data_IF_319647852266
#
_entry.id   IF_319647852266
#
_cell.length_a   1.000
_cell.length_b   1.000
_cell.length_c   1.000
_cell.angle_alpha   90.00
_cell.angle_beta   90.00
_cell.angle_gamma   90.00
#
_symmetry.space_group_name_H-M   'P 1'
#
loop_
_entity.id
_entity.type
_entity.pdbx_description
1 polymer ?
#
# COMPACT_ATOMS: atom_id res chain seq x y z
N UNK A 1 -21.60 3.14 -18.47
CA UNK A 1 -20.44 4.33 -20.21
C UNK A 1 -18.89 3.95 -19.20
N UNK A 2 -18.03 3.16 -19.20
CA UNK A 2 -17.09 3.23 -18.29
C UNK A 2 -16.22 4.37 -18.01
N UNK A 3 -16.39 5.03 -16.96
CA UNK A 3 -15.61 6.13 -16.58
C UNK A 3 -13.91 6.04 -16.64
N UNK A 4 -13.97 5.41 -17.12
CA UNK A 4 -11.73 5.18 -16.79
C UNK A 4 -11.59 5.02 -15.60
N UNK A 5 -12.32 5.18 -14.73
CA UNK A 5 -11.62 5.34 -13.04
C UNK A 5 -11.23 3.28 -12.56
N UNK A 6 -10.18 3.43 -11.74
CA UNK A 6 -9.62 2.16 -11.16
C UNK A 6 -10.83 1.73 -9.96
N UNK A 7 -11.24 0.36 -10.36
CA UNK A 7 -12.38 -0.37 -9.79
C UNK A 7 -11.86 -1.22 -8.74
N UNK A 8 -12.30 -1.09 -6.97
CA UNK A 8 -11.97 -2.41 -6.63
C UNK A 8 -12.56 -3.63 -6.79
N UNK A 9 -11.70 -4.66 -5.99
CA UNK A 9 -11.70 -5.95 -6.71
C UNK A 9 -12.07 -6.59 -5.21
N UNK A 10 -13.32 -6.63 -4.73
CA UNK A 10 -13.71 -7.44 -3.21
C UNK A 10 -13.83 -9.05 -3.39
N UNK A 11 -13.05 -9.51 -2.96
CA UNK A 11 -13.30 -11.20 -2.81
C UNK A 11 -14.10 -11.49 -1.40
N UNK A 12 -14.74 -11.87 -1.39
CA UNK A 12 -15.60 -12.84 0.18
C UNK A 12 -15.77 -14.14 -0.61
N UNK A 13 -15.52 -14.49 0.46
CA UNK A 13 -15.69 -15.97 0.22
C UNK A 13 -15.76 -16.44 1.58
N UNK A 14 -16.86 -17.98 2.26
CA UNK A 14 -16.90 -18.29 3.15
C UNK A 14 -15.00 -18.57 4.07
N UNK A 15 -15.44 -18.80 5.62
CA UNK A 15 -13.83 -19.40 6.00
C UNK A 15 -13.75 -20.53 5.70
N UNK A 16 -12.40 -20.55 5.52
CA UNK A 16 -11.82 -21.82 5.02
C UNK A 16 -11.76 -21.91 3.00
N UNK A 17 -12.37 -21.02 2.40
CA UNK A 17 -12.32 -21.23 0.76
C UNK A 17 -11.28 -20.89 0.28
N UNK A 18 -10.07 -20.23 1.01
CA UNK A 18 -9.06 -20.36 -0.26
C UNK A 18 -8.47 -18.76 -0.37
N UNK A 19 -9.01 -18.47 0.09
CA UNK A 19 -8.67 -16.44 0.46
C UNK A 19 -7.30 -16.07 0.41
N UNK A 20 -6.88 -16.55 1.75
CA UNK A 20 -5.57 -16.33 2.35
C UNK A 20 -4.46 -17.11 0.94
N UNK A 21 -4.85 -18.23 1.01
CA UNK A 21 -4.09 -18.93 -0.14
C UNK A 21 -4.11 -18.62 -1.53
N UNK A 22 -4.87 -17.28 -1.98
CA UNK A 22 -5.31 -16.53 -3.27
C UNK A 22 -4.01 -15.84 -3.28
N UNK A 23 -4.29 -15.10 -1.92
CA UNK A 23 -3.60 -13.62 -1.69
C UNK A 23 -2.06 -14.36 -1.78
N UNK A 24 -1.73 -15.29 -0.86
CA UNK A 24 -0.16 -15.54 -0.63
C UNK A 24 0.38 -15.58 -1.96
N UNK A 25 -0.25 -16.29 -3.03
CA UNK A 25 0.45 -16.74 -4.43
C UNK A 25 0.26 -15.37 -4.91
N UNK A 26 -0.68 -14.76 -4.85
CA UNK A 26 -0.04 -13.19 -5.68
C UNK A 26 1.03 -12.55 -4.89
N UNK A 27 0.83 -12.18 -3.51
CA UNK A 27 1.64 -11.53 -3.29
C UNK A 27 3.47 -11.91 -3.00
N UNK A 28 3.00 -13.34 -2.67
CA UNK A 28 4.79 -14.20 -3.15
C UNK A 28 4.97 -13.82 -4.71
N UNK A 29 4.52 -13.45 -5.60
CA UNK A 29 5.01 -13.77 -7.19
C UNK A 29 5.42 -12.17 -7.13
N UNK A 30 4.71 -11.25 -6.09
CA UNK A 30 5.40 -9.90 -6.15
C UNK A 30 6.83 -10.01 -5.71
N UNK A 31 7.03 -10.69 -4.84
CA UNK A 31 8.13 -10.79 -3.89
C UNK A 31 9.47 -11.94 -4.81
N UNK A 32 9.04 -12.70 -5.37
CA UNK A 32 9.77 -13.46 -6.32
C UNK A 32 10.28 -12.62 -7.28
N UNK A 33 9.36 -11.72 -8.08
CA UNK A 33 9.89 -10.73 -8.73
C UNK A 33 11.04 -9.72 -8.32
N UNK A 34 10.62 -9.36 -7.33
CA UNK A 34 11.59 -8.06 -6.56
C UNK A 34 12.97 -9.11 -6.49
N UNK A 35 12.93 -10.29 -5.94
CA UNK A 35 14.21 -10.81 -4.72
C UNK A 35 15.34 -11.19 -6.22
N UNK A 36 14.65 -11.04 -7.83
CA UNK A 36 15.68 -10.86 -8.75
C UNK A 36 16.67 -10.03 -8.86
N UNK A 37 16.45 -8.70 -8.46
CA UNK A 37 16.53 -7.56 -8.63
C UNK A 37 17.15 -6.40 -7.29
N UNK A 38 16.37 -6.56 -6.20
CA UNK A 38 16.64 -5.72 -5.48
C UNK A 38 17.11 -6.54 -3.88
N UNK A 39 18.08 -6.39 -3.47
CA UNK A 39 18.57 -7.00 -2.14
C UNK A 39 17.55 -7.25 -1.26
N UNK A 40 17.24 -6.28 -0.99
CA UNK A 40 16.30 -6.18 0.44
C UNK A 40 15.01 -6.21 0.24
N UNK A 41 14.87 -6.88 -0.60
CA UNK A 41 13.31 -7.35 -0.93
C UNK A 41 13.37 -8.69 -0.63
N UNK A 42 13.96 -9.64 -0.16
CA UNK A 42 14.01 -10.55 0.65
C UNK A 42 14.95 -10.58 1.74
N UNK A 43 14.40 -11.64 3.04
CA UNK A 43 15.40 -11.33 4.34
C UNK A 43 16.53 -12.18 4.36
N UNK A 44 17.86 -11.90 3.86
CA UNK A 44 18.76 -13.19 3.99
C UNK A 44 19.41 -13.14 5.55
N UNK A 45 18.83 -14.91 5.63
CA UNK A 45 19.85 -14.75 6.93
C UNK A 45 20.68 -14.86 7.18
N UNK A 46 21.60 -14.16 8.19
CA UNK A 46 22.94 -13.53 8.30
C UNK A 46 24.01 -14.91 8.78
N UNK A 47 23.44 -15.95 8.93
CA UNK A 47 24.33 -17.39 8.93
C UNK A 47 24.44 -18.06 7.93
N UNK A 48 23.36 -18.35 6.90
CA UNK A 48 23.53 -19.19 5.46
C UNK A 48 23.01 -18.20 4.53
N UNK A 49 23.93 -18.63 3.12
CA UNK A 49 23.74 -17.92 1.99
C UNK A 49 22.34 -17.90 1.32
N UNK A 50 21.42 -18.60 1.85
CA UNK A 50 20.21 -18.84 1.79
C UNK A 50 19.09 -17.52 2.34
N UNK A 51 18.06 -16.92 1.14
CA UNK A 51 17.47 -16.09 1.56
C UNK A 51 15.55 -16.47 2.13
N UNK A 52 15.16 -16.04 3.02
CA UNK A 52 13.66 -16.49 3.49
C UNK A 52 12.80 -15.88 2.92
N UNK A 53 11.99 -16.89 2.02
CA UNK A 53 11.26 -16.97 1.27
C UNK A 53 9.57 -16.01 2.17
N UNK A 54 8.95 -15.57 1.36
CA UNK A 54 7.84 -15.05 1.49
C UNK A 54 6.85 -15.96 1.57
N UNK A 55 6.46 -16.77 1.09
CA UNK A 55 5.75 -18.44 0.52
C UNK A 55 6.44 -19.98 0.90
N UNK A 56 6.54 -20.63 1.94
CA UNK A 56 6.67 -21.81 1.57
C UNK A 56 6.06 -22.70 0.83
N UNK A 57 6.80 -23.31 0.17
CA UNK A 57 6.12 -24.50 -0.41
C UNK A 57 5.55 -25.56 0.77
N UNK A 58 4.26 -25.68 1.20
CA UNK A 58 3.73 -26.53 1.71
C UNK A 58 2.86 -27.28 1.88
N UNK A 59 2.35 -28.46 1.79
CA UNK A 59 1.37 -29.23 1.40
C UNK A 59 0.84 -29.29 2.26
N UNK A 60 0.52 -28.77 3.67
CA UNK A 60 -0.04 -28.56 4.49
C UNK A 60 -1.37 -27.54 3.68
N UNK A 61 -1.50 -27.05 2.98
CA UNK A 61 -1.74 -25.78 2.04
C UNK A 61 -3.00 -26.52 1.28
N UNK A 62 -3.03 -28.01 0.88
CA UNK A 62 -3.37 -28.61 0.24
C UNK A 62 -4.72 -28.42 1.38
N UNK A 63 -6.37 -28.63 0.14
CA UNK A 63 -7.35 -28.62 0.93
C UNK A 63 -7.65 -30.61 1.12
N UNK A 64 -7.78 -30.33 2.16
CA UNK A 64 -8.30 -32.01 2.89
C UNK A 64 -9.22 -32.72 1.91
N UNK A 65 -8.43 -33.78 1.23
CA UNK A 65 -9.21 -34.82 0.24
C UNK A 65 -8.99 -34.72 -0.79
N UNK A 66 -8.20 -33.50 -1.33
CA UNK A 66 -6.90 -33.43 -2.06
C UNK A 66 -5.72 -33.81 -2.50
N UNK A 67 -5.41 -34.06 -3.22
CA UNK A 67 -3.53 -34.50 -3.57
C UNK A 67 -2.75 -33.23 -3.96
N UNK A 68 -3.08 -31.98 -4.48
CA UNK A 68 -2.25 -31.16 -4.79
C UNK A 68 -2.73 -29.60 -4.61
N UNK A 69 -1.72 -28.82 -5.35
CA UNK A 69 -2.63 -27.48 -5.18
C UNK A 69 -1.69 -26.65 -5.98
N UNK A 70 -2.43 -25.91 -6.93
CA UNK A 70 -1.23 -25.17 -7.55
C UNK A 70 -2.31 -23.84 -8.24
N UNK A 71 -1.20 -22.60 -8.83
CA UNK A 71 -1.74 -21.20 -8.97
C UNK A 71 -1.12 -20.56 -10.28
N UNK A 72 -1.39 -20.08 -10.78
CA UNK A 72 -0.87 -19.67 -12.00
C UNK A 72 -1.61 -18.11 -11.89
N UNK A 73 -0.66 -17.21 -11.81
CA UNK A 73 -1.10 -15.56 -11.58
C UNK A 73 -0.17 -15.11 -12.76
N UNK A 74 -0.73 -14.08 -13.62
CA UNK A 74 -1.03 -13.42 -14.67
C UNK A 74 -0.91 -11.90 -14.87
N UNK A 75 0.43 -11.27 -14.59
CA UNK A 75 0.31 -9.79 -14.77
C UNK A 75 0.06 -9.69 -16.38
N UNK A 76 -0.59 -8.29 -16.68
CA UNK A 76 -0.66 -7.43 -18.17
C UNK A 76 0.79 -7.68 -18.27
N UNK A 77 1.93 -7.68 -17.50
CA UNK A 77 3.36 -7.32 -18.03
C UNK A 77 4.04 -7.96 -18.51
N UNK A 78 3.32 -8.98 -18.86
CA UNK A 78 3.73 -10.54 -19.42
C UNK A 78 4.29 -11.42 -18.49
N UNK A 79 3.88 -10.80 -17.10
CA UNK A 79 4.61 -11.47 -16.14
C UNK A 79 3.67 -12.76 -15.46
N UNK A 80 4.52 -14.02 -15.43
CA UNK A 80 3.72 -15.41 -15.58
C UNK A 80 4.57 -15.85 -13.96
N UNK A 81 3.65 -16.27 -13.01
CA UNK A 81 3.78 -17.17 -11.67
C UNK A 81 2.80 -18.52 -11.53
N UNK A 82 4.21 -19.43 -11.59
CA UNK A 82 3.32 -21.13 -11.32
C UNK A 82 3.83 -21.31 -9.71
N UNK A 83 2.71 -21.45 -9.24
CA UNK A 83 3.00 -22.60 -8.11
C UNK A 83 2.45 -23.62 -7.88
N UNK A 84 3.00 -24.70 -7.50
CA UNK A 84 2.62 -25.99 -7.54
C UNK A 84 3.24 -26.38 -6.10
N UNK A 85 2.11 -27.87 -4.98
CA UNK A 85 2.67 -28.61 -4.32
C UNK A 85 1.85 -29.72 -4.10
N UNK A 86 2.20 -30.97 -4.31
CA UNK A 86 1.93 -32.00 -4.12
C UNK A 86 1.77 -32.77 -5.48
N UNK A 87 0.74 -33.79 -5.80
CA UNK A 87 0.74 -34.70 -6.74
C UNK A 87 -0.03 -34.21 -7.82
N UNK A 88 0.27 -33.35 -8.96
CA UNK A 88 -0.01 -32.78 -9.49
C UNK A 88 0.66 -33.26 -11.09
N UNK A 89 0.15 -33.83 -12.43
CA UNK A 89 0.93 -33.83 -13.78
C UNK A 89 0.89 -32.68 -14.41
N UNK A 90 1.71 -32.56 -15.48
CA UNK A 90 1.86 -31.73 -15.98
C UNK A 90 0.69 -31.24 -16.93
N UNK A 91 0.12 -31.97 -17.37
CA UNK A 91 -1.34 -32.09 -18.14
C UNK A 91 -2.35 -31.71 -17.81
N UNK A 92 -2.40 -32.50 -16.59
CA UNK A 92 -3.79 -31.77 -15.73
C UNK A 92 -3.73 -30.40 -15.07
N UNK A 93 -2.40 -30.21 -14.66
CA UNK A 93 -1.69 -28.33 -14.76
C UNK A 93 -2.53 -27.40 -15.94
N UNK A 94 -1.88 -28.00 -17.12
CA UNK A 94 -2.27 -27.55 -18.58
C UNK A 94 -3.54 -27.17 -18.83
N UNK A 95 -4.44 -28.39 -18.58
CA UNK A 95 -5.84 -28.47 -18.68
C UNK A 95 -6.74 -27.55 -17.46
N UNK A 96 -6.00 -27.45 -16.50
CA UNK A 96 -7.04 -26.43 -15.30
C UNK A 96 -6.78 -25.16 -15.72
N UNK A 97 -5.71 -24.80 -15.88
CA UNK A 97 -4.79 -23.48 -16.10
C UNK A 97 -4.95 -22.89 -17.16
N UNK A 98 -4.91 -23.29 -18.30
CA UNK A 98 -5.43 -22.75 -19.67
C UNK A 98 -3.43 -22.57 -19.81
N UNK A 99 -1.85 -23.32 -19.39
CA UNK A 99 -0.86 -22.93 -19.75
C UNK A 99 -0.98 -23.69 -21.33
N UNK A 100 0.29 -22.75 -21.87
CA UNK A 100 0.66 -23.11 -22.90
C UNK A 100 2.21 -23.81 -23.13
N UNK A 101 2.92 -23.52 -22.17
CA UNK A 101 4.09 -23.27 -21.87
C UNK A 101 4.90 -24.96 -21.75
N UNK A 102 6.19 -24.93 -21.51
CA UNK A 102 6.73 -26.28 -21.32
C UNK A 102 7.43 -26.12 -20.10
N UNK A 103 7.67 -27.11 -19.21
CA UNK A 103 8.52 -27.23 -18.32
C UNK A 103 9.04 -28.44 -17.69
N UNK A 104 10.42 -28.08 -17.82
CA UNK A 104 11.08 -29.85 -17.95
C UNK A 104 10.99 -30.74 -16.58
N UNK A 105 10.66 -30.18 -15.71
CA UNK A 105 10.68 -30.78 -14.13
C UNK A 105 9.56 -30.75 -13.26
N UNK A 106 8.30 -30.51 -14.25
CA UNK A 106 6.89 -30.75 -13.56
C UNK A 106 6.53 -31.85 -12.79
N UNK A 107 6.86 -33.17 -13.66
CA UNK A 107 6.62 -34.21 -13.25
C UNK A 107 7.17 -34.68 -12.01
N UNK A 108 8.77 -34.71 -12.39
CA UNK A 108 9.17 -35.03 -11.22
C UNK A 108 9.86 -34.16 -9.73
N UNK A 109 8.85 -32.90 -9.69
CA UNK A 109 8.85 -32.21 -8.20
C UNK A 109 7.65 -32.20 -8.01
N UNK A 110 7.79 -32.30 -6.51
CA UNK A 110 6.36 -32.11 -5.94
C UNK A 110 5.73 -30.85 -5.77
N UNK A 111 7.54 -29.81 -5.52
CA UNK A 111 7.18 -28.42 -5.34
C UNK A 111 7.95 -27.70 -6.32
N UNK A 112 6.64 -26.63 -6.97
CA UNK A 112 7.26 -25.64 -8.41
C UNK A 112 6.91 -24.28 -7.64
N UNK A 113 7.69 -23.50 -8.32
CA UNK A 113 8.08 -22.00 -7.90
C UNK A 113 9.02 -21.31 -8.96
N UNK A 114 8.07 -20.51 -9.84
CA UNK A 114 9.02 -20.27 -10.86
C UNK A 114 7.66 -18.85 -11.38
N UNK A 115 9.23 -18.10 -12.01
CA UNK A 115 8.36 -16.44 -12.37
C UNK A 115 8.70 -16.33 -13.82
N UNK A 116 8.51 -16.06 -14.87
CA UNK A 116 8.69 -15.27 -16.05
C UNK A 116 7.97 -13.69 -16.71
N UNK A 117 8.73 -13.76 -17.35
CA UNK A 117 7.89 -12.44 -18.42
C UNK A 117 8.95 -11.45 -18.48
N UNK A 118 9.52 -10.85 -17.26
CA UNK A 118 10.54 -9.70 -17.24
C UNK A 118 12.05 -9.67 -17.02
N UNK A 119 13.16 -9.05 -18.04
CA UNK A 119 14.15 -8.76 -17.41
C UNK A 119 14.50 -7.66 -15.96
N UNK A 120 15.77 -7.75 -16.02
CA UNK A 120 15.99 -7.13 -15.17
C UNK A 120 16.08 -5.42 -14.68
N UNK A 121 15.97 -4.91 -16.17
CA UNK A 121 15.62 -3.39 -15.99
C UNK A 121 14.18 -3.23 -16.11
N UNK A 122 13.63 -3.77 -16.78
CA UNK A 122 12.14 -4.09 -16.90
C UNK A 122 11.47 -3.96 -15.46
N UNK A 123 11.72 -5.04 -14.85
CA UNK A 123 11.59 -5.46 -13.38
C UNK A 123 12.07 -3.81 -12.27
N UNK A 124 12.92 -2.86 -12.76
CA UNK A 124 13.30 -2.21 -11.88
C UNK A 124 12.10 -0.54 -12.20
N UNK A 125 12.17 -0.79 -13.71
CA UNK A 125 11.17 -0.06 -14.52
C UNK A 125 9.75 0.14 -13.56
N UNK A 126 8.91 -1.38 -13.15
CA UNK A 126 7.62 -1.61 -12.52
C UNK A 126 8.06 -1.14 -11.23
N UNK A 127 9.26 -1.35 -10.23
CA UNK A 127 9.11 -1.05 -9.02
C UNK A 127 8.77 0.77 -8.84
N UNK A 128 9.89 1.16 -9.39
CA UNK A 128 9.68 2.51 -9.89
C UNK A 128 8.76 3.32 -10.14
N UNK A 129 7.78 2.53 -11.23
CA UNK A 129 6.84 3.35 -11.75
C UNK A 129 5.07 2.92 -10.82
N UNK A 130 5.28 1.89 -10.52
CA UNK A 130 4.13 1.25 -10.21
C UNK A 130 3.81 1.18 -8.48
N UNK A 131 2.89 1.18 -7.52
CA UNK A 131 2.76 1.49 -6.12
C UNK A 131 2.15 0.02 -6.30
N UNK A 132 3.58 -1.14 -5.45
CA UNK A 132 2.78 -2.25 -5.07
C UNK A 132 3.08 -2.54 -3.89
N UNK A 133 1.69 -2.50 -3.39
CA UNK A 133 1.18 -2.73 -1.52
C UNK A 133 0.90 -3.66 -1.42
N UNK A 134 0.97 -4.20 -0.26
CA UNK A 134 0.42 -5.50 1.03
C UNK A 134 -0.16 -4.71 2.24
N UNK A 135 -1.16 -4.99 2.61
CA UNK A 135 -1.56 -4.36 3.92
C UNK A 135 -1.97 -6.25 4.76
N UNK A 136 -1.48 -7.15 4.79
CA UNK A 136 -1.20 -7.95 5.82
C UNK A 136 -2.27 -7.83 6.99
N UNK A 137 -2.45 -9.10 7.86
CA UNK A 137 -3.08 -9.50 8.67
C UNK A 137 -2.70 -8.66 10.18
N UNK A 138 -1.21 -9.04 10.03
CA UNK A 138 -0.40 -8.26 11.73
C UNK A 138 -0.49 -6.88 11.78
N UNK A 139 -1.55 -6.06 12.33
CA UNK A 139 -1.06 -4.79 12.09
C UNK A 139 -1.44 -4.61 13.97
N UNK A 140 -0.94 -3.98 14.65
CA UNK A 140 -0.83 -3.67 15.38
C UNK A 140 -0.45 -1.83 15.15
N UNK A 141 -0.85 -1.06 15.30
CA UNK A 141 -0.46 0.15 15.82
C UNK A 141 -0.54 0.08 16.93
N UNK A 142 0.86 1.20 17.67
CA UNK A 142 1.18 1.37 18.72
C UNK A 142 -0.21 1.97 19.41
N UNK A 143 -0.50 1.72 20.23
CA UNK A 143 -1.65 2.81 20.79
C UNK A 143 -0.68 3.30 21.69
N UNK A 144 -1.15 4.70 21.74
CA UNK A 144 -0.91 6.14 22.60
C UNK A 144 -0.52 5.81 24.06
N UNK A 145 -0.70 4.79 24.66
CA UNK A 145 -0.83 4.62 25.84
C UNK A 145 0.51 3.87 26.02
N UNK A 146 0.72 3.59 25.10
CA UNK A 146 1.94 2.26 25.32
C UNK A 146 3.69 2.78 25.44
N UNK A 147 4.03 2.36 26.39
CA UNK A 147 5.62 3.02 26.27
C UNK A 147 6.62 2.98 25.58
N UNK A 148 7.44 3.18 25.24
CA UNK A 148 8.51 3.37 24.28
C UNK A 148 10.15 2.67 24.37
N UNK A 149 10.06 2.17 25.31
CA UNK A 149 11.25 1.39 25.48
C UNK A 149 10.42 -0.45 25.74
N UNK A 150 8.89 -0.19 25.30
CA UNK A 150 8.91 -2.13 25.00
C UNK A 150 8.49 -2.16 23.53
N UNK A 151 9.22 -1.12 22.91
CA UNK A 151 9.27 -1.85 21.30
C UNK A 151 10.20 -0.70 20.66
N UNK A 152 11.60 -1.21 21.44
CA UNK A 152 12.66 -0.11 21.28
C UNK A 152 12.65 0.40 19.54
N UNK A 153 13.53 1.62 19.26
CA UNK A 153 14.19 2.08 18.52
C UNK A 153 14.04 2.63 17.70
N UNK A 154 13.47 3.60 17.60
CA UNK A 154 13.70 4.50 16.06
C UNK A 154 13.34 6.24 16.37
N UNK A 155 14.25 7.26 16.17
CA UNK A 155 14.43 8.55 16.64
C UNK A 155 13.29 9.51 15.32
N UNK A 156 12.47 10.09 15.97
CA UNK A 156 11.65 10.84 15.20
C UNK A 156 12.49 12.39 14.80
N UNK A 157 13.42 11.77 14.38
CA UNK A 157 14.77 13.50 13.63
C UNK A 157 14.22 13.20 12.36
N UNK A 158 14.37 14.37 11.24
CA UNK A 158 14.30 14.73 10.09
C UNK A 158 15.61 14.07 9.83
N UNK A 159 15.24 12.58 9.42
CA UNK A 159 16.35 12.24 8.73
C UNK A 159 16.40 11.88 7.46
N UNK A 160 17.10 12.40 6.28
CA UNK A 160 17.42 12.14 4.62
C UNK A 160 17.71 10.66 4.56
N UNK A 161 16.87 10.12 3.88
CA UNK A 161 16.87 8.83 3.78
C UNK A 161 17.99 8.28 2.16
N UNK A 162 19.08 7.58 2.74
CA UNK A 162 19.71 7.89 1.36
C UNK A 162 19.20 6.57 0.09
N UNK A 163 19.01 7.01 -0.93
CA UNK A 163 18.58 6.22 -1.89
C UNK A 163 19.92 5.40 -2.52
N UNK A 164 19.56 4.18 -2.73
CA UNK A 164 20.53 3.14 -3.43
C UNK A 164 19.96 2.41 -4.46
N UNK A 165 20.30 2.52 -5.31
CA UNK A 165 19.78 1.63 -6.89
C UNK A 165 19.22 0.08 -6.45
N UNK A 166 20.49 -0.31 -5.76
CA UNK A 166 19.43 -1.93 -5.64
C UNK A 166 18.94 -2.10 -4.31
N UNK A 167 18.52 -1.03 -3.59
CA UNK A 167 17.02 -1.08 -3.00
C UNK A 167 16.14 -0.71 -3.45
N UNK A 168 15.55 -2.07 -3.03
CA UNK A 168 13.44 -1.78 -3.36
C UNK A 168 13.07 -0.44 -2.20
N UNK A 169 12.71 0.82 -2.84
CA UNK A 169 12.38 2.00 -2.15
C UNK A 169 11.01 1.52 -1.43
N UNK A 170 10.20 1.11 -1.93
CA UNK A 170 9.10 0.59 -1.27
C UNK A 170 8.90 -0.63 -0.70
N UNK A 171 9.03 -1.17 0.53
CA UNK A 171 8.56 -3.01 0.82
C UNK A 171 7.18 -3.11 0.25
N UNK A 172 6.81 -4.12 0.02
CA UNK A 172 6.10 -4.65 -0.91
C UNK A 172 5.13 -5.02 0.58
N UNK A 173 5.03 -5.31 1.52
CA UNK A 173 4.25 -5.62 2.42
C UNK A 173 4.68 -3.99 3.75
N UNK A 174 3.56 -3.43 3.81
CA UNK A 174 3.33 -2.09 4.31
C UNK A 174 3.66 -2.61 5.74
N UNK A 175 4.68 -2.17 6.45
CA UNK A 175 4.82 -2.08 8.27
C UNK A 175 5.11 -0.39 8.54
N UNK A 176 5.00 -0.91 10.00
CA UNK A 176 5.18 0.96 10.45
C UNK A 176 4.12 1.79 9.77
N UNK A 177 3.34 1.82 9.65
CA UNK A 177 2.52 2.55 8.59
C UNK A 177 2.23 3.92 9.10
N UNK A 178 1.72 4.18 10.73
CA UNK A 178 1.68 5.22 11.58
C UNK A 178 2.64 6.06 12.04
N UNK A 179 4.10 5.69 11.98
CA UNK A 179 4.89 6.30 12.10
C UNK A 179 5.38 6.97 10.99
N UNK A 180 6.10 5.88 9.66
CA UNK A 180 6.39 6.30 8.49
C UNK A 180 5.21 7.39 7.69
N UNK A 181 4.11 6.79 7.82
CA UNK A 181 3.01 8.32 7.30
C UNK A 181 3.22 9.40 8.09
N UNK A 182 2.87 9.30 9.61
CA UNK A 182 3.11 10.64 10.29
C UNK A 182 4.50 11.37 9.79
N UNK A 183 5.87 11.22 9.65
CA UNK A 183 6.69 11.39 9.38
C UNK A 183 7.08 12.19 7.87
N UNK A 184 6.74 11.37 6.68
CA UNK A 184 6.00 12.07 5.31
C UNK A 184 5.43 13.05 5.72
N UNK A 185 3.97 12.78 5.96
CA UNK A 185 3.15 13.45 6.33
C UNK A 185 3.75 15.04 7.19
N UNK A 186 4.33 14.91 7.95
CA UNK A 186 5.14 16.55 8.35
C UNK A 186 6.26 17.11 7.30
N UNK A 187 6.69 16.19 6.74
CA UNK A 187 7.72 16.80 5.47
C UNK A 187 6.59 17.36 4.67
N UNK A 188 5.84 16.66 4.32
CA UNK A 188 4.72 17.13 3.21
C UNK A 188 4.08 18.80 3.73
N UNK A 189 3.47 18.72 4.76
CA UNK A 189 3.08 19.89 5.46
C UNK A 189 4.66 21.00 5.55
N UNK A 190 5.90 20.81 5.62
CA UNK A 190 6.85 21.77 5.93
C UNK A 190 7.18 22.19 4.71
N UNK A 191 7.47 21.53 3.56
CA UNK A 191 7.55 22.04 2.06
C UNK A 191 6.06 22.29 1.55
N UNK A 192 4.48 22.30 2.29
CA UNK A 192 3.96 23.24 1.89
C UNK A 192 3.51 24.80 2.39
N UNK A 193 4.72 24.84 2.86
CA UNK A 193 5.02 26.29 3.79
C UNK A 193 6.15 27.19 3.41
N UNK A 194 6.20 28.54 3.46
CA UNK A 194 6.45 29.31 2.66
C UNK A 194 7.18 30.22 3.92
N UNK A 195 8.32 31.06 3.62
CA UNK A 195 8.79 31.72 4.49
C UNK A 195 8.25 33.21 4.23
N UNK A 196 8.22 34.05 5.20
CA UNK A 196 7.86 34.75 4.89
C UNK A 196 8.69 36.54 5.05
N UNK A 197 8.89 37.21 4.57
CA UNK A 197 9.76 38.51 4.12
C UNK A 197 9.20 39.75 4.57
N UNK A 198 9.28 40.94 4.95
CA UNK A 198 9.49 42.08 4.85
C UNK A 198 10.33 43.24 4.30
N UNK A 199 9.19 43.33 2.86
CA UNK A 199 10.04 44.35 2.27
C UNK A 199 10.15 46.07 3.39
N UNK A 200 11.33 46.88 2.71
CA UNK A 200 11.15 48.21 3.48
C UNK A 200 10.02 49.18 3.26
N UNK A 201 8.87 48.70 2.32
CA UNK A 201 7.91 49.23 2.18
C UNK A 201 7.21 48.24 3.57
N UNK A 202 7.01 47.76 4.10
CA UNK A 202 6.03 46.42 4.60
C UNK A 202 4.87 45.98 3.94
N UNK A 203 5.72 45.96 2.97
CA UNK A 203 4.81 44.88 2.22
C UNK A 203 5.37 43.19 2.26
N UNK A 204 4.76 41.87 2.64
CA UNK A 204 5.04 40.59 2.91
C UNK A 204 5.21 40.71 1.33
N UNK A 205 6.32 39.06 1.42
CA UNK A 205 6.04 38.57 0.34
C UNK A 205 7.02 36.82 0.61
N UNK A 206 6.85 36.19 -0.06
CA UNK A 206 7.25 34.90 -0.03
C UNK A 206 9.24 34.84 -0.73
N UNK A 207 9.53 34.17 0.47
CA UNK A 207 11.14 34.61 0.06
C UNK A 207 11.85 33.25 0.05
N UNK A 208 12.86 32.70 -0.25
CA UNK A 208 13.92 31.75 -0.63
C UNK A 208 12.98 30.39 -0.61
N UNK A 209 12.24 30.32 -1.78
CA UNK A 209 11.10 29.57 -2.10
C UNK A 209 10.64 30.24 -3.86
N UNK A 210 10.33 28.72 -4.15
CA UNK A 210 9.92 29.38 -5.42
C UNK A 210 8.29 29.19 -5.80
N UNK A 211 7.65 29.95 -6.33
CA UNK A 211 6.54 29.83 -6.06
C UNK A 211 5.26 28.62 -6.74
N UNK A 212 6.34 28.14 -8.10
CA UNK A 212 5.51 27.02 -8.99
C UNK A 212 5.48 25.82 -7.97
N UNK A 213 6.93 25.46 -7.37
CA UNK A 213 6.98 24.33 -6.25
C UNK A 213 6.32 24.48 -5.14
N UNK A 214 5.69 25.55 -4.53
CA UNK A 214 5.04 25.73 -3.31
C UNK A 214 3.92 25.49 -3.95
N UNK A 215 3.20 25.86 -4.82
CA UNK A 215 1.86 25.57 -5.66
C UNK A 215 1.60 24.02 -5.58
N UNK A 216 2.98 23.50 -6.15
CA UNK A 216 2.80 22.00 -6.56
C UNK A 216 2.47 20.89 -5.20
N UNK A 217 3.84 21.46 -4.17
CA UNK A 217 3.66 21.12 -2.78
C UNK A 217 2.60 21.54 -1.70
N UNK A 218 1.66 22.37 -2.29
CA UNK A 218 0.80 22.79 -1.17
C UNK A 218 -0.82 21.99 -1.87
N UNK A 219 -0.75 21.19 -3.04
CA UNK A 219 -1.55 20.86 -3.57
C UNK A 219 -1.45 19.21 -3.44
N UNK A 220 0.14 18.44 -3.01
CA UNK A 220 0.40 17.54 -2.52
C UNK A 220 -0.60 17.39 -0.90
N UNK A 221 -0.24 18.26 0.01
CA UNK A 221 -0.74 18.47 1.53
C UNK A 221 -2.46 18.26 1.44
N UNK A 222 -3.17 19.58 0.43
CA UNK A 222 -4.46 19.36 0.47
C UNK A 222 -5.06 18.49 -0.86
N UNK A 223 -4.49 17.27 -1.35
CA UNK A 223 -4.69 16.06 -2.04
C UNK A 223 -5.10 14.98 -0.51
N UNK A 224 -4.26 14.88 0.44
CA UNK A 224 -3.77 14.36 2.04
C UNK A 224 -5.08 14.95 3.19
N UNK A 225 -5.06 16.37 2.82
CA UNK A 225 -6.40 17.13 3.67
C UNK A 225 -8.02 16.41 3.15
N UNK A 226 -8.22 16.01 1.63
CA UNK A 226 -8.91 15.95 1.01
C UNK A 226 -9.39 14.25 1.49
N UNK A 227 -8.23 13.29 1.66
CA UNK A 227 -8.31 11.74 1.89
C UNK A 227 -9.17 11.79 3.38
N UNK A 228 -8.19 12.78 4.18
CA UNK A 228 -8.69 13.29 5.77
C UNK A 228 -10.36 13.30 5.94
N UNK A 229 -10.22 14.26 5.16
CA UNK A 229 -11.85 15.12 4.60
C UNK A 229 -12.73 14.41 4.49
N UNK A 230 -12.64 13.11 3.92
CA UNK A 230 -13.70 12.40 3.36
C UNK A 230 -13.85 11.19 4.37
N UNK A 231 -12.65 10.60 5.08
CA UNK A 231 -12.70 9.75 6.04
C UNK A 231 -13.52 10.37 7.51
N UNK A 232 -12.85 11.58 8.15
CA UNK A 232 -13.52 12.36 8.72
C UNK A 232 -15.09 13.15 8.57
N UNK A 233 -16.08 13.01 6.97
CA UNK A 233 -16.70 13.70 6.67
C UNK A 233 -17.39 14.92 7.04
N UNK A 234 -15.70 15.54 6.96
CA UNK A 234 -15.75 17.30 7.31
C UNK A 234 -14.71 17.55 6.25
N UNK A 235 -14.85 19.12 6.36
CA UNK A 235 -13.62 19.24 5.41
C UNK A 235 -12.95 19.95 6.55
N UNK A 236 -11.76 19.30 6.13
CA UNK A 236 -10.44 19.62 7.30
C UNK A 236 -9.18 20.03 6.96
N UNK A 237 -8.34 20.72 7.67
CA UNK A 237 -6.89 20.84 7.26
C UNK A 237 -5.67 20.33 8.36
N UNK A 238 -4.17 20.13 8.12
CA UNK A 238 -3.49 19.78 9.17
C UNK A 238 -2.73 21.34 9.76
N UNK A 239 -3.34 21.36 10.88
CA UNK A 239 -2.57 22.50 11.69
C UNK A 239 -1.11 22.14 12.45
N UNK A 240 -0.13 22.80 12.40
CA UNK A 240 0.97 22.74 12.90
C UNK A 240 0.65 23.97 14.42
N UNK A 241 0.82 23.45 15.52
CA UNK A 241 0.34 24.74 16.93
C UNK A 241 1.94 24.60 17.27
N UNK A 242 2.43 25.90 17.89
CA UNK A 242 3.28 25.98 18.39
C UNK A 242 4.26 25.08 19.67
N UNK A 243 5.60 25.48 19.26
CA UNK A 243 6.89 24.16 20.10
C UNK A 243 6.31 24.16 21.56
N UNK A 244 5.74 25.63 22.03
CA UNK A 244 5.24 25.78 23.54
C UNK A 244 3.96 24.93 24.12
N UNK A 245 2.87 24.61 23.39
CA UNK A 245 2.19 23.58 23.43
C UNK A 245 3.02 21.66 23.47
N UNK A 246 2.93 21.95 24.17
CA UNK A 246 3.84 20.67 24.75
C UNK A 246 2.45 19.11 24.31
N UNK A 247 3.25 18.11 23.98
CA UNK A 247 2.25 17.14 23.69
C UNK A 247 1.52 17.24 22.40
N UNK A 248 0.94 18.75 21.84
CA UNK A 248 0.20 18.10 20.62
C UNK A 248 0.59 18.93 19.18
N UNK A 249 1.87 18.96 19.03
CA UNK A 249 2.50 19.62 18.19
C UNK A 249 1.40 19.55 16.52
N UNK A 250 1.01 18.62 16.40
CA UNK A 250 -0.12 18.25 14.92
C UNK A 250 -1.42 18.65 15.42
N UNK A 251 -2.26 18.79 14.46
CA UNK A 251 -3.55 19.02 15.19
C UNK A 251 -4.37 18.78 13.55
N UNK A 252 -5.74 18.54 13.91
CA UNK A 252 -6.61 18.15 12.63
C UNK A 252 -7.84 19.41 12.87
N UNK A 253 -8.04 20.36 12.07
CA UNK A 253 -8.85 21.15 11.99
C UNK A 253 -10.06 21.56 10.93
N UNK A 254 -11.05 22.16 11.40
CA UNK A 254 -12.54 22.08 10.45
C UNK A 254 -11.98 23.59 9.68
N UNK A 255 -12.31 23.68 8.75
CA UNK A 255 -11.95 24.72 7.32
C UNK A 255 -13.13 25.51 7.79
N UNK A 256 -14.09 25.44 8.36
CA UNK A 256 -15.63 26.68 8.34
C UNK A 256 -15.36 27.41 9.34
N UNK A 257 -14.85 26.97 10.31
CA UNK A 257 -14.36 27.54 12.09
C UNK A 257 -13.42 27.48 13.10
N UNK A 258 -12.23 27.05 12.35
CA UNK A 258 -11.05 27.00 12.85
C UNK A 258 -11.09 25.90 14.10
N UNK A 259 -12.05 25.35 14.44
CA UNK A 259 -12.32 24.32 15.58
C UNK A 259 -11.54 23.00 15.50
N UNK A 260 -10.67 22.71 16.56
CA UNK A 260 -9.99 21.20 16.36
C UNK A 260 -11.48 20.20 16.31
N UNK A 261 -11.08 19.15 15.82
CA UNK A 261 -11.47 17.93 15.54
C UNK A 261 -10.73 16.64 16.32
N UNK A 262 -9.56 17.42 16.17
CA UNK A 262 -8.54 16.01 16.54
C UNK A 262 -6.95 16.60 16.82
N UNK A 263 -6.92 16.40 18.20
CA UNK A 263 -5.47 17.24 19.36
C UNK A 263 -4.96 16.43 18.31
N UNK A 264 -4.66 15.12 17.98
CA UNK A 264 -3.20 14.70 17.43
C UNK A 264 -4.06 12.95 16.72
N UNK A 265 -2.64 12.93 15.78
CA UNK A 265 -3.41 11.50 15.09
C UNK A 265 -4.19 10.14 16.14
N UNK A 266 -3.57 10.75 17.24
CA UNK A 266 -4.16 9.12 18.36
C UNK A 266 -5.31 9.33 18.57
N UNK A 267 -5.98 10.62 18.39
CA UNK A 267 -7.46 11.16 18.86
C UNK A 267 -8.34 10.46 17.63
N UNK A 268 -8.15 9.82 16.86
CA UNK A 268 -8.78 9.02 15.39
C UNK A 268 -9.18 7.83 15.89
N UNK A 269 -10.60 6.94 15.79
CA UNK A 269 -11.19 6.07 16.05
C UNK A 269 -9.80 4.92 15.03
N UNK A 270 -9.64 3.86 15.70
CA UNK A 270 -8.77 2.96 14.96
C UNK A 270 -9.25 2.57 13.20
N UNK A 271 -10.61 2.54 13.40
CA UNK A 271 -10.94 2.41 11.64
C UNK A 271 -10.37 3.79 11.11
N UNK A 272 -10.97 4.58 11.34
CA UNK A 272 -10.13 6.51 10.93
C UNK A 272 -8.74 6.10 10.67
N UNK A 273 -7.94 6.03 11.57
CA UNK A 273 -6.95 5.80 11.42
C UNK A 273 -6.23 4.68 10.57
N UNK A 274 -7.08 3.54 10.53
CA UNK A 274 -6.21 2.63 9.46
C UNK A 274 -6.55 2.68 8.46
N UNK A 275 -7.81 3.57 7.55
CA UNK A 275 -8.45 4.40 6.80
C UNK A 275 -7.34 4.74 6.01
N UNK A 276 -6.87 5.93 7.18
CA UNK A 276 -5.86 6.92 6.47
C UNK A 276 -4.38 6.53 6.53
N UNK A 277 -4.26 5.58 7.44
CA UNK A 277 -3.01 5.09 6.82
C UNK A 277 -2.66 4.04 5.70
N UNK A 278 -3.79 3.39 5.02
CA UNK A 278 -4.08 2.81 3.77
C UNK A 278 -3.73 3.56 2.98
N UNK A 279 -4.38 4.67 2.93
CA UNK A 279 -4.73 5.48 1.85
C UNK A 279 -3.07 6.75 1.73
N UNK A 280 -2.68 6.78 2.96
CA UNK A 280 -1.39 8.02 3.00
C UNK A 280 -0.15 7.35 2.55
N UNK A 281 -0.46 5.92 2.96
CA UNK A 281 0.60 4.43 2.19
C UNK A 281 0.98 4.74 1.06
N UNK A 282 -0.46 4.32 0.20
CA UNK A 282 -0.53 4.11 -1.35
C UNK A 282 0.18 6.37 -1.60
N UNK A 283 -0.45 6.68 -1.22
CA UNK A 283 0.31 8.38 -1.90
C UNK A 283 1.82 8.17 -1.42
N UNK A 284 2.05 7.98 -0.65
CA UNK A 284 3.68 8.08 -0.03
C UNK A 284 4.25 7.29 -0.91
N UNK A 285 3.89 5.97 -1.03
CA UNK A 285 4.28 4.83 -2.15
C UNK A 285 5.12 5.78 -3.58
N UNK A 286 3.89 6.59 -4.28
CA UNK A 286 3.89 6.83 -5.32
C UNK A 286 4.69 7.87 -5.35
N UNK A 287 4.60 9.01 -4.02
CA UNK A 287 5.71 9.81 -3.70
C UNK A 287 7.05 9.70 -3.65
N UNK A 288 7.70 8.31 -3.35
CA UNK A 288 8.61 7.67 -2.94
C UNK A 288 9.56 7.87 -4.52
N UNK A 289 8.44 7.16 -5.67
CA UNK A 289 8.88 6.82 -7.24
C UNK A 289 8.80 8.37 -7.83
N UNK A 290 7.88 8.94 -7.89
CA UNK A 290 8.07 10.54 -8.30
C UNK A 290 6.91 11.51 -7.37
N UNK A 291 7.70 12.08 -6.95
CA UNK A 291 7.31 13.49 -6.35
C UNK A 291 5.79 14.19 -7.17
N UNK A 292 5.93 14.02 -8.09
CA UNK A 292 4.42 14.50 -8.76
C UNK A 292 3.39 13.50 -8.58
N UNK A 293 3.52 12.71 -8.61
CA UNK A 293 2.12 11.60 -7.91
C UNK A 293 1.23 11.97 -6.65
N UNK A 294 2.30 12.78 -5.65
CA UNK A 294 1.28 13.25 -4.74
C UNK A 294 0.23 14.82 -4.92
N UNK A 295 1.23 15.39 -6.09
CA UNK A 295 0.67 16.32 -6.73
C UNK A 295 -0.93 16.01 -7.63
N UNK A 296 -0.60 15.11 -8.21
CA UNK A 296 -1.20 14.59 -9.29
C UNK A 296 -2.04 13.08 -9.07
N UNK A 297 -2.81 12.83 -8.24
CA UNK A 297 -3.22 11.01 -7.12
C UNK A 297 -3.71 10.27 -8.62
N UNK A 298 -4.77 11.17 -9.50
CA UNK A 298 -4.87 10.66 -10.77
C UNK A 298 -4.21 9.49 -11.34
N UNK A 299 -2.60 10.17 -11.18
CA UNK A 299 -1.18 9.32 -12.21
C UNK A 299 -0.69 7.56 -11.39
N UNK A 300 -1.78 8.12 -10.10
CA UNK A 300 -1.16 6.83 -9.47
C UNK A 300 -1.56 5.84 -10.33
N UNK A 301 -0.65 4.65 -10.61
CA UNK A 301 -0.67 3.02 -10.94
C UNK A 301 -0.04 1.75 -10.04
N UNK A 302 -0.54 0.94 -10.28
CA UNK A 302 -0.08 -0.22 -9.47
C UNK A 302 -1.44 -1.17 -9.13
N UNK A 303 -1.09 -2.12 -7.99
CA UNK A 303 -1.68 -3.28 -7.06
C UNK A 303 -1.45 -2.83 -5.62
N UNK A 304 -2.59 -3.02 -5.18
CA UNK A 304 -2.70 -2.68 -3.29
C UNK A 304 -3.72 -3.97 -3.10
N UNK A 305 -2.93 -5.17 -2.51
CA UNK A 305 -3.44 -6.07 -1.96
C UNK A 305 -3.78 -5.98 -0.14
N UNK A 306 -5.25 -6.11 0.00
CA UNK A 306 -5.89 -5.67 1.54
C UNK A 306 -6.10 -7.18 1.73
N UNK A 307 -5.70 -7.54 3.31
CA UNK A 307 -6.39 -8.95 3.67
C UNK A 307 -7.33 -8.37 4.78
N UNK A 308 -8.72 -8.99 5.16
CA UNK A 308 -9.96 -9.21 5.97
C UNK A 308 -9.50 -8.16 6.93
N UNK A 309 -8.56 -8.88 8.32
CA UNK A 309 -8.21 -8.25 9.44
C UNK A 309 -7.84 -7.11 9.74
N UNK A 310 -7.89 -6.47 8.39
CA UNK A 310 -7.53 -4.68 8.20
C UNK A 310 -8.78 -3.51 8.46
N UNK A 311 -9.59 -4.05 8.55
CA UNK A 311 -11.00 -3.17 8.48
C UNK A 311 -11.93 -3.37 9.21
N UNK A 312 -11.57 -5.01 10.10
CA UNK A 312 -13.02 -5.67 10.88
C UNK A 312 -13.60 -5.08 11.67
N UNK A 313 -13.03 -4.02 12.46
CA UNK A 313 -13.65 -3.24 13.03
C UNK A 313 -14.62 -2.17 13.04
N UNK A 314 -14.66 -1.88 11.79
CA UNK A 314 -15.60 -0.74 10.73
C UNK A 314 -15.64 -1.01 9.79
N UNK A 315 -16.35 -2.11 9.18
CA UNK A 315 -16.70 -2.79 8.05
C UNK A 315 -17.69 -2.00 8.00
N UNK A 316 -19.11 -1.41 8.60
CA UNK A 316 -20.03 -0.58 7.98
C UNK A 316 -19.76 0.73 7.89
N UNK A 317 -18.88 1.05 8.80
CA UNK A 317 -18.56 2.30 7.76
C UNK A 317 -17.77 2.58 7.26
N UNK A 318 -16.55 1.64 6.91
CA UNK A 318 -15.77 0.75 5.31
C UNK A 318 -16.95 1.22 4.39
N UNK A 319 -18.01 0.63 4.36
CA UNK A 319 -18.95 0.53 3.50
C UNK A 319 -19.44 2.07 2.81
N UNK A 320 -19.80 2.77 3.53
CA UNK A 320 -19.65 3.99 3.45
C UNK A 320 -19.34 5.14 2.99
N UNK A 321 -17.86 4.77 3.14
CA UNK A 321 -16.37 5.34 2.73
C UNK A 321 -16.32 5.29 1.36
N UNK A 322 -15.91 3.50 1.50
CA UNK A 322 -15.73 3.43 -0.08
C UNK A 322 -17.08 3.61 -1.07
N UNK A 323 -17.87 3.44 -1.10
CA UNK A 323 -19.34 3.64 -1.71
C UNK A 323 -19.45 5.84 -1.58
N UNK A 324 -19.14 5.84 -0.86
CA UNK A 324 -18.88 7.75 -1.26
C UNK A 324 -17.79 8.12 -2.08
N UNK A 325 -16.41 7.12 -1.95
CA UNK A 325 -15.50 6.93 -2.61
C UNK A 325 -16.24 6.40 -4.11
N UNK A 326 -16.65 5.47 -4.39
CA UNK A 326 -17.40 4.78 -5.42
C UNK A 326 -18.50 5.75 -6.23
N UNK A 327 -19.03 6.25 -5.06
CA UNK A 327 -20.13 7.62 -5.92
C UNK A 327 -19.48 8.65 -6.59
N UNK A 328 -18.24 9.41 -6.34
CA UNK A 328 -17.37 9.75 -7.25
C UNK A 328 -16.27 8.67 -8.32
N UNK A 329 -16.78 7.94 -8.05
CA UNK A 329 -15.56 6.53 -8.85
C UNK A 329 -16.73 5.32 -9.49
N UNK A 330 -17.11 5.06 -10.59
CA UNK A 330 -18.26 4.27 -10.74
C UNK A 330 -17.48 2.68 -11.74
N UNK A 331 -17.80 1.63 -10.89
CA UNK A 331 -18.42 0.02 -10.73
C UNK A 331 -18.13 -0.12 -12.35
N UNK A 332 -17.66 -1.22 -12.28
CA UNK A 332 -17.18 -2.66 -12.89
C UNK A 332 -17.55 -2.76 -14.67
N UNK A 333 -16.33 -3.00 -15.18
CA UNK A 333 -15.74 -4.17 -16.26
C UNK A 333 -14.59 -4.65 -16.29
N UNK A 334 -14.10 -5.40 -16.14
CA UNK A 334 -12.69 -6.18 -16.86
C UNK A 334 -12.29 -6.09 -18.36
N UNK A 335 -11.97 -4.66 -18.80
CA UNK A 335 -11.52 -4.50 -19.87
C UNK A 335 -10.48 -3.47 -20.03
N UNK A 336 -9.44 -4.15 -20.33
CA UNK A 336 -7.86 -3.17 -21.28
C UNK A 336 -8.30 -1.74 -20.99
N UNK A 337 -7.68 -0.69 -20.21
CA UNK A 337 -7.11 0.30 -20.26
C UNK A 337 -6.62 1.03 -19.14
N UNK A 338 -5.66 0.50 -18.38
CA UNK A 338 -4.97 1.81 -17.26
C UNK A 338 -5.86 2.15 -16.01
N UNK A 339 -5.16 1.58 -15.12
CA UNK A 339 -4.48 2.69 -14.15
C UNK A 339 -4.31 1.93 -12.22
N UNK A 340 -5.30 1.57 -11.67
CA UNK A 340 -4.76 0.89 -10.32
C UNK A 340 -5.97 0.24 -9.86
N UNK A 341 -5.32 -1.13 -9.34
CA UNK A 341 -6.04 -2.10 -8.52
C UNK A 341 -5.88 -2.41 -7.33
N UNK A 342 -6.90 -2.22 -6.48
CA UNK A 342 -7.40 -2.20 -5.34
C UNK A 342 -8.04 -3.60 -4.93
N UNK A 343 -7.20 -5.00 -4.26
CA UNK A 343 -7.55 -6.14 -3.55
C UNK A 343 -8.21 -6.12 -2.85
N UNK A 344 -9.72 -5.94 -1.76
CA UNK A 344 -10.04 -6.45 -0.76
C UNK A 344 -10.78 -7.82 -0.65
N UNK A 345 -10.57 -8.32 0.70
CA UNK A 345 -10.98 -9.85 0.80
C UNK A 345 -11.27 -9.40 2.33
N UNK A 346 -12.82 -10.61 2.10
CA UNK A 346 -13.26 -10.46 3.39
C UNK A 346 -14.27 -11.92 3.11
N UNK A 347 -15.45 -11.86 4.83
CA UNK A 347 -16.08 -13.23 5.68
C UNK A 347 -17.65 -12.80 4.70
N UNK A 348 -18.28 -13.58 4.16
CA UNK A 348 -19.39 -13.31 3.97
C UNK A 348 -20.67 -13.39 4.95
N UNK A 349 -20.20 -12.77 6.33
CA UNK A 349 -21.04 -12.94 7.32
C UNK A 349 -22.55 -11.88 7.37
N UNK A 350 -22.51 -10.47 6.92
CA UNK A 350 -23.91 -9.74 6.50
C UNK A 350 -23.35 -8.96 5.27
N UNK A 351 -23.74 -9.75 4.31
CA UNK A 351 -23.64 -9.03 2.82
C UNK A 351 -25.35 -8.62 2.26
N UNK A 352 -26.04 -9.18 3.00
CA UNK A 352 -27.60 -7.93 2.50
C UNK A 352 -28.17 -6.91 3.34
#
# INVERSE_FOLDING_TARGET
MDDGKPKPLIIVGENGSGKSTMISNIVDSLYELAGRVFSNALHHDKESYNYSYYKVISSNEIKVGERYLFSRVIFDNRVEYLFKTGDCSFEQFKNESGYDGDITNWDTNTGIKEIYGLDNEEIKEVFSEYVICYFGPERYEKPSWLGDTYYDDLSTHLYVEPKFNNKLKNPIMAYNLGKGNFRWLLDVIADSRTDIGIEKNNTLKTVHTNIQELIAMSSARRNIEKVMSIILNEEVYFGLNLRVHEGARFNIKRVKDDSIIALSMDSLSTGQLALFNIFTTIIRYADNNDINKSVYPESIMGIVIIDESAITSSFNTSKRYITKIDESVSICSIYRNNTFTIIFIGTGGDIW
#
